data_IF_234968397600
#
_entry.id   IF_234968397600
#
_cell.length_a   1.000
_cell.length_b   1.000
_cell.length_c   1.000
_cell.angle_alpha   90.00
_cell.angle_beta   90.00
_cell.angle_gamma   90.00
#
_symmetry.space_group_name_H-M   'P 1'
#
loop_
_entity.id
_entity.type
_entity.pdbx_description
1 polymer ?
#
# COMPACT_ATOMS: atom_id res chain seq x y z
N UNK A 1 -71.03 52.34 -34.00
CA UNK A 1 -70.22 52.91 -32.70
C UNK A 1 -69.50 51.57 -32.22
N UNK A 2 -68.54 51.65 -31.76
CA UNK A 2 -67.50 50.36 -30.93
C UNK A 2 -68.46 48.99 -31.55
N UNK A 3 -67.37 47.98 -30.88
CA UNK A 3 -66.11 47.46 -31.01
C UNK A 3 -66.18 45.82 -30.61
N UNK A 4 -65.36 45.56 -31.64
CA UNK A 4 -63.70 44.52 -31.03
C UNK A 4 -64.44 43.57 -30.07
N UNK A 5 -63.80 42.18 -30.37
CA UNK A 5 -64.25 41.06 -29.12
C UNK A 5 -63.70 39.62 -30.11
N UNK A 6 -62.53 39.49 -30.82
CA UNK A 6 -61.12 38.94 -30.36
C UNK A 6 -61.21 37.70 -30.61
N UNK A 7 -61.36 36.91 -31.89
CA UNK A 7 -61.35 35.49 -32.17
C UNK A 7 -59.78 34.97 -31.55
N UNK A 8 -59.99 34.53 -30.41
CA UNK A 8 -58.38 33.73 -30.16
C UNK A 8 -57.84 32.79 -30.96
N UNK A 9 -56.70 33.18 -32.02
CA UNK A 9 -56.33 32.25 -32.75
C UNK A 9 -55.16 31.76 -32.20
N UNK A 10 -55.74 30.29 -32.26
CA UNK A 10 -54.63 28.97 -31.78
C UNK A 10 -53.51 29.28 -32.41
N UNK A 11 -52.88 29.64 -31.96
CA UNK A 11 -51.32 29.52 -32.86
C UNK A 11 -50.59 28.60 -32.53
N UNK A 12 -50.72 27.75 -33.21
CA UNK A 12 -50.04 26.68 -33.07
C UNK A 12 -48.56 26.47 -32.98
N UNK A 13 -47.55 26.44 -31.83
CA UNK A 13 -46.61 27.03 -31.79
C UNK A 13 -45.94 25.63 -32.63
N UNK A 14 -45.56 26.19 -33.37
CA UNK A 14 -44.86 25.17 -34.22
C UNK A 14 -43.33 24.61 -33.75
N UNK A 15 -43.12 23.55 -33.12
CA UNK A 15 -42.50 23.16 -32.36
C UNK A 15 -40.97 22.84 -33.09
N UNK A 16 -40.11 23.52 -33.64
CA UNK A 16 -38.75 23.44 -34.19
C UNK A 16 -38.36 22.03 -33.32
N UNK A 17 -38.57 20.60 -33.85
CA UNK A 17 -37.50 19.55 -34.02
C UNK A 17 -36.32 20.12 -33.79
N UNK A 18 -35.48 19.94 -33.03
CA UNK A 18 -34.36 20.03 -33.03
C UNK A 18 -33.73 18.68 -33.59
N UNK A 19 -33.41 18.84 -35.00
CA UNK A 19 -32.28 17.61 -35.56
C UNK A 19 -31.52 17.13 -34.64
N UNK A 20 -31.33 15.94 -34.25
CA UNK A 20 -30.41 15.02 -33.07
C UNK A 20 -29.35 14.76 -33.99
N UNK A 21 -28.29 15.68 -34.32
CA UNK A 21 -26.97 15.24 -34.78
C UNK A 21 -26.37 13.98 -34.18
N UNK A 22 -26.56 12.57 -34.78
CA UNK A 22 -25.87 11.39 -33.95
C UNK A 22 -24.39 11.63 -34.70
N UNK A 23 -23.40 10.92 -33.38
CA UNK A 23 -22.45 10.59 -34.05
C UNK A 23 -21.94 9.83 -35.01
N UNK A 24 -20.71 10.30 -35.43
CA UNK A 24 -20.74 9.70 -37.06
C UNK A 24 -19.82 8.44 -36.46
N UNK A 25 -19.81 7.42 -37.53
CA UNK A 25 -18.51 6.10 -36.88
C UNK A 25 -17.29 6.21 -37.20
N UNK A 26 -16.86 7.23 -38.22
CA UNK A 26 -15.43 7.58 -38.40
C UNK A 26 -14.61 8.18 -37.17
N UNK A 27 -15.84 9.35 -36.87
CA UNK A 27 -15.74 10.13 -35.91
C UNK A 27 -15.45 9.27 -34.53
N UNK A 28 -16.03 8.42 -33.97
CA UNK A 28 -15.61 7.18 -33.32
C UNK A 28 -14.13 6.83 -33.32
N UNK A 29 -14.28 5.76 -34.09
CA UNK A 29 -12.60 5.42 -34.80
C UNK A 29 -11.36 6.22 -34.53
N UNK A 30 -11.54 7.43 -34.82
CA UNK A 30 -10.27 8.79 -34.39
C UNK A 30 -10.52 8.54 -33.57
N UNK A 31 -11.37 8.89 -32.56
CA UNK A 31 -11.07 9.52 -31.06
C UNK A 31 -10.54 8.27 -30.36
N UNK A 32 -11.13 6.63 -30.52
CA UNK A 32 -10.48 5.39 -30.40
C UNK A 32 -8.68 5.95 -30.72
N UNK A 33 -8.64 6.13 -31.71
CA UNK A 33 -6.80 6.08 -32.06
C UNK A 33 -6.26 7.04 -31.46
N UNK A 34 -6.41 8.05 -31.59
CA UNK A 34 -6.26 8.97 -30.53
C UNK A 34 -6.20 8.63 -28.81
N UNK A 35 -7.13 7.87 -28.24
CA UNK A 35 -7.26 7.10 -26.68
C UNK A 35 -6.01 5.91 -26.87
N UNK A 36 -5.50 5.21 -27.62
CA UNK A 36 -4.88 4.04 -27.51
C UNK A 36 -3.39 4.45 -27.83
N UNK A 37 -3.48 5.52 -28.48
CA UNK A 37 -2.27 6.08 -28.35
C UNK A 37 -1.62 6.94 -27.30
N UNK A 38 -2.27 7.61 -26.28
CA UNK A 38 -2.21 7.92 -25.73
C UNK A 38 -1.69 6.87 -24.28
N UNK A 39 -2.78 5.73 -24.35
CA UNK A 39 -2.93 4.85 -23.20
C UNK A 39 -0.88 4.14 -23.55
N UNK A 40 -0.25 3.67 -24.36
CA UNK A 40 0.75 3.61 -24.39
C UNK A 40 1.49 4.06 -23.06
N UNK A 41 1.70 5.52 -23.01
CA UNK A 41 2.26 5.97 -22.44
C UNK A 41 1.43 6.33 -20.83
N UNK A 42 0.37 6.38 -20.83
CA UNK A 42 -0.17 6.67 -19.44
C UNK A 42 -0.38 5.86 -18.55
N UNK A 43 -0.41 4.57 -19.28
CA UNK A 43 -0.91 3.05 -18.44
C UNK A 43 0.44 2.75 -17.58
N UNK A 44 1.95 2.86 -18.19
CA UNK A 44 3.25 2.69 -17.10
C UNK A 44 3.51 3.72 -16.70
N UNK A 45 3.19 4.78 -16.93
CA UNK A 45 3.23 6.15 -15.66
C UNK A 45 2.34 6.12 -14.52
N UNK A 46 1.59 5.45 -14.96
CA UNK A 46 0.16 5.43 -13.73
C UNK A 46 0.97 4.53 -12.63
N UNK A 47 1.33 3.41 -12.77
CA UNK A 47 1.39 2.33 -12.47
C UNK A 47 3.01 2.75 -11.21
N UNK A 48 4.21 3.05 -11.92
CA UNK A 48 4.55 3.60 -11.19
C UNK A 48 4.60 4.75 -10.42
N UNK A 49 3.45 5.22 -10.45
CA UNK A 49 2.90 6.31 -9.59
C UNK A 49 2.38 5.71 -8.24
N UNK A 50 1.70 4.35 -8.69
CA UNK A 50 0.85 3.58 -7.69
C UNK A 50 2.09 2.77 -7.08
N UNK A 51 3.15 2.49 -7.47
CA UNK A 51 3.92 1.50 -6.64
C UNK A 51 4.93 2.70 -5.78
N UNK A 52 5.03 3.67 -6.51
CA UNK A 52 6.12 5.44 -5.16
C UNK A 52 4.71 5.50 -4.11
N UNK A 53 3.40 5.58 -4.48
CA UNK A 53 2.58 5.73 -3.49
C UNK A 53 2.42 4.19 -1.70
N UNK A 54 2.64 3.16 -2.88
CA UNK A 54 2.91 2.18 -2.07
C UNK A 54 3.86 1.86 -0.91
N UNK A 55 4.62 2.21 -1.88
CA UNK A 55 6.18 2.50 -1.22
C UNK A 55 6.40 3.28 0.05
N UNK A 56 6.03 4.61 -0.11
CA UNK A 56 5.54 5.74 1.00
C UNK A 56 4.78 4.77 2.20
N UNK A 57 3.48 4.42 1.84
CA UNK A 57 2.77 4.04 2.52
C UNK A 57 3.12 2.83 3.20
N UNK A 58 4.08 2.04 3.03
CA UNK A 58 4.99 0.87 3.60
C UNK A 58 6.12 1.69 4.47
N UNK A 59 6.53 2.28 4.26
CA UNK A 59 7.65 3.06 4.91
C UNK A 59 7.33 4.05 6.37
N UNK A 60 5.96 4.81 6.13
CA UNK A 60 5.22 5.36 6.82
C UNK A 60 4.99 4.41 7.88
N UNK A 61 4.11 3.42 7.80
CA UNK A 61 3.53 2.06 9.05
C UNK A 61 4.95 1.04 9.25
N UNK A 62 5.80 1.53 8.57
CA UNK A 62 6.93 1.13 9.05
C UNK A 62 7.74 1.85 10.59
N UNK A 63 7.76 3.27 10.00
CA UNK A 63 7.93 4.05 11.25
C UNK A 63 7.06 4.16 12.22
N UNK A 64 5.69 4.23 12.10
CA UNK A 64 4.92 4.08 13.14
C UNK A 64 4.55 2.63 13.58
N UNK A 65 5.15 1.49 13.37
CA UNK A 65 5.64 0.24 13.77
C UNK A 65 6.85 0.58 14.72
N UNK A 66 8.48 1.39 14.25
CA UNK A 66 8.88 1.54 15.03
C UNK A 66 9.12 2.71 16.50
N UNK A 67 8.43 3.60 16.26
CA UNK A 67 7.66 4.48 17.53
C UNK A 67 7.13 3.49 18.62
N UNK A 68 6.07 2.80 18.32
CA UNK A 68 5.76 1.72 19.02
C UNK A 68 6.52 0.90 19.72
N UNK A 69 7.50 0.37 18.84
CA UNK A 69 8.26 -0.52 19.53
C UNK A 69 9.25 0.09 20.33
N UNK A 70 9.49 1.38 20.12
CA UNK A 70 10.31 2.28 21.34
C UNK A 70 9.37 2.52 22.34
N UNK A 71 8.38 2.89 22.55
CA UNK A 71 6.90 2.94 23.11
C UNK A 71 7.58 1.76 24.13
N UNK A 72 6.88 0.68 23.67
CA UNK A 72 7.21 -0.67 24.29
C UNK A 72 8.75 -0.85 24.79
N UNK A 73 9.73 -0.51 24.74
CA UNK A 73 10.83 -0.62 25.23
C UNK A 73 11.43 -0.14 26.48
N UNK A 74 10.46 1.83 26.10
CA UNK A 74 10.73 2.57 27.43
C UNK A 74 9.93 2.15 28.45
N UNK A 75 8.79 1.27 28.42
CA UNK A 75 7.76 1.15 29.48
C UNK A 75 8.01 -0.29 29.71
N UNK A 76 8.81 -1.07 29.23
CA UNK A 76 9.35 -3.00 29.56
C UNK A 76 11.07 -3.25 29.58
N UNK A 77 11.66 -2.15 29.64
CA UNK A 77 13.16 -2.24 29.53
C UNK A 77 13.46 -3.11 28.26
N UNK A 78 13.18 -3.73 27.44
CA UNK A 78 12.99 -4.22 26.59
C UNK A 78 12.02 -4.70 25.31
N UNK A 79 12.17 -4.76 24.14
CA UNK A 79 11.79 -5.66 23.07
C UNK A 79 10.27 -7.19 23.18
N UNK A 80 10.46 -7.60 24.40
CA UNK A 80 10.36 -8.92 24.29
C UNK A 80 8.63 -8.85 24.52
N UNK A 81 7.89 -9.71 23.84
CA UNK A 81 6.37 -9.46 23.64
C UNK A 81 5.74 -8.52 23.44
N UNK A 82 6.64 -7.83 22.31
CA UNK A 82 5.73 -6.53 21.41
C UNK A 82 5.02 -7.47 20.86
N UNK A 83 4.16 -7.63 20.60
CA UNK A 83 2.86 -7.76 19.73
C UNK A 83 2.26 -6.56 18.59
N UNK A 84 2.53 -6.76 17.23
CA UNK A 84 1.53 -5.38 16.23
C UNK A 84 -0.06 -5.74 16.77
N UNK A 85 -0.14 -7.01 16.70
CA UNK A 85 -1.93 -6.86 17.41
C UNK A 85 -2.43 -5.63 17.71
N UNK A 86 -2.13 -5.04 18.87
CA UNK A 86 -2.59 -3.87 19.71
C UNK A 86 -2.76 -2.32 18.80
N UNK A 87 -1.74 -2.44 17.90
CA UNK A 87 -1.73 -1.62 16.88
C UNK A 87 -3.08 -1.40 15.81
N UNK A 88 -3.81 -3.13 15.82
CA UNK A 88 -4.69 -3.02 14.35
C UNK A 88 -5.99 -3.64 15.04
N UNK A 89 -5.91 -3.43 15.91
CA UNK A 89 -7.16 -4.23 17.32
C UNK A 89 -7.52 -5.90 16.64
N UNK A 90 -6.41 -6.82 16.67
CA UNK A 90 -6.45 -8.28 16.14
C UNK A 90 -6.40 -8.76 17.48
N UNK A 91 -7.82 -9.70 17.15
CA UNK A 91 -7.69 -10.70 18.15
C UNK A 91 -6.84 -11.69 18.59
N UNK A 92 -5.75 -11.82 19.29
CA UNK A 92 -4.93 -12.96 19.12
C UNK A 92 -3.21 -12.36 18.54
N UNK A 93 -2.32 -13.11 18.15
CA UNK A 93 -0.96 -12.77 18.59
C UNK A 93 -0.89 -12.90 17.04
N UNK A 94 -0.34 -11.43 16.79
CA UNK A 94 0.04 -11.29 15.07
C UNK A 94 1.79 -11.20 14.83
N UNK A 95 1.58 -12.40 13.64
CA UNK A 95 3.35 -12.60 13.38
C UNK A 95 3.64 -12.34 11.80
N UNK A 96 2.41 -10.85 11.20
CA UNK A 96 2.70 -10.34 10.14
C UNK A 96 1.84 -9.08 10.10
N UNK A 97 2.22 -8.62 9.60
CA UNK A 97 1.23 -7.36 9.23
C UNK A 97 0.66 -7.00 7.93
N UNK A 98 -0.08 -7.48 7.20
CA UNK A 98 -0.95 -6.82 5.84
C UNK A 98 -1.14 -5.27 5.70
N UNK A 99 -0.51 -5.44 4.47
CA UNK A 99 -0.68 -3.61 3.73
C UNK A 99 -1.57 -3.62 2.42
N UNK A 100 -2.17 -3.34 1.65
CA UNK A 100 -3.09 -2.26 2.57
C UNK A 100 -3.90 -3.23 3.63
N UNK A 101 -4.57 -2.81 4.72
CA UNK A 101 -5.08 -3.66 5.84
C UNK A 101 -6.58 -4.35 5.46
N UNK A 102 -6.74 -5.49 5.73
CA UNK A 102 -7.78 -6.53 5.45
C UNK A 102 -7.67 -7.32 4.22
N UNK A 103 -6.76 -6.71 3.50
CA UNK A 103 -6.51 -7.26 1.97
C UNK A 103 -5.54 -9.14 2.20
N UNK A 104 -6.72 -9.71 1.11
CA UNK A 104 -6.42 -11.13 1.19
C UNK A 104 -5.69 -11.65 -0.05
N UNK A 105 -5.25 -12.84 -0.45
CA UNK A 105 -5.01 -13.24 -1.54
C UNK A 105 -4.13 -12.32 -2.41
N UNK A 106 -4.50 -11.58 -3.81
CA UNK A 106 -3.56 -10.84 -4.93
C UNK A 106 -3.87 -9.38 -4.15
N UNK A 107 -4.69 -9.25 -3.52
CA UNK A 107 -5.01 -7.38 -2.81
C UNK A 107 -3.78 -7.13 -2.10
N UNK A 108 -2.52 -8.77 -1.44
CA UNK A 108 -1.61 -8.00 -0.44
C UNK A 108 -0.81 -7.49 -1.67
N UNK A 109 -0.23 -6.15 -0.67
CA UNK A 109 1.36 -5.60 -1.25
C UNK A 109 2.22 -5.66 -0.82
N UNK A 110 1.99 -5.57 0.49
CA UNK A 110 2.98 -5.91 1.15
C UNK A 110 2.98 -6.74 2.42
N UNK A 111 3.42 -7.50 3.49
CA UNK A 111 3.69 -8.05 4.48
C UNK A 111 4.61 -7.90 5.04
N UNK A 112 4.84 -6.82 6.73
CA UNK A 112 5.86 -6.15 7.46
C UNK A 112 5.66 -7.77 8.31
N UNK A 113 7.04 -8.40 8.40
CA UNK A 113 7.29 -8.71 10.06
C UNK A 113 8.65 -8.55 10.63
N UNK A 114 8.12 -8.80 11.57
CA UNK A 114 8.92 -8.04 12.69
C UNK A 114 9.80 -9.23 13.34
N UNK A 115 10.97 -9.26 13.89
CA UNK A 115 12.06 -9.94 14.29
C UNK A 115 12.62 -9.91 15.82
N UNK A 116 13.73 -10.28 16.32
CA UNK A 116 14.82 -10.33 17.37
C UNK A 116 15.97 -10.14 16.41
N UNK A 117 16.88 -9.44 16.41
CA UNK A 117 17.66 -8.68 15.30
C UNK A 117 18.95 -10.09 15.76
N UNK A 118 19.07 -10.06 16.49
CA UNK A 118 19.95 -11.17 17.21
C UNK A 118 19.93 -12.81 17.15
N UNK A 119 18.39 -13.18 16.75
CA UNK A 119 17.66 -14.15 16.44
C UNK A 119 17.05 -14.08 15.43
N UNK A 120 16.64 -13.87 14.37
CA UNK A 120 16.18 -13.72 13.06
C UNK A 120 15.50 -14.81 12.87
N UNK A 121 15.42 -15.86 13.34
CA UNK A 121 14.12 -17.16 13.14
C UNK A 121 13.06 -16.91 14.36
N UNK A 122 13.43 -16.18 15.04
CA UNK A 122 12.09 -15.80 16.28
C UNK A 122 11.47 -14.44 16.27
N UNK A 123 9.89 -14.69 16.16
CA UNK A 123 9.14 -13.44 16.51
C UNK A 123 9.87 -12.74 18.28
N UNK A 124 9.55 -11.32 18.14
CA UNK A 124 9.88 -10.67 19.63
C UNK A 124 9.07 -11.38 21.03
N UNK A 125 7.60 -11.71 20.50
CA UNK A 125 6.74 -13.28 20.87
C UNK A 125 6.81 -14.32 21.27
N UNK A 126 8.17 -14.54 20.86
CA UNK A 126 8.62 -15.87 20.58
C UNK A 126 9.06 -16.56 22.56
N UNK A 127 7.93 -17.59 22.96
CA UNK A 127 8.32 -18.24 24.15
C UNK A 127 8.47 -20.22 23.85
N UNK A 128 8.85 -20.27 25.08
CA UNK A 128 8.88 -22.03 25.35
C UNK A 128 7.41 -22.43 25.43
N UNK A 129 7.65 -23.68 25.26
CA UNK A 129 6.40 -24.45 25.54
C UNK A 129 6.21 -25.31 27.21
N UNK A 130 6.72 -23.96 27.88
CA UNK A 130 6.81 -24.61 29.27
C UNK A 130 5.79 -23.78 29.87
N UNK A 131 4.99 -24.22 31.29
CA UNK A 131 4.58 -23.37 31.93
C UNK A 131 4.71 -23.04 33.49
N UNK A 132 5.12 -21.79 33.20
CA UNK A 132 4.71 -20.36 32.46
C UNK A 132 5.69 -20.54 31.57
N UNK A 133 4.76 -20.24 30.22
CA UNK A 133 5.88 -20.18 29.13
C UNK A 133 7.20 -18.89 29.37
N UNK A 134 8.36 -19.26 28.94
CA UNK A 134 9.14 -18.38 29.34
C UNK A 134 10.13 -18.11 27.36
N UNK A 135 10.25 -16.67 27.37
CA UNK A 135 10.91 -16.03 26.53
C UNK A 135 11.89 -16.66 26.00
N UNK A 136 12.53 -16.90 24.71
CA UNK A 136 13.13 -17.97 24.71
C UNK A 136 14.36 -16.81 22.97
N UNK A 137 14.07 -15.26 23.17
CA UNK A 137 14.62 -14.16 22.61
C UNK A 137 15.19 -13.19 23.36
N UNK A 138 16.21 -12.42 23.16
CA UNK A 138 17.05 -12.03 23.57
C UNK A 138 16.34 -10.19 23.64
N UNK A 139 15.63 -10.04 22.84
CA UNK A 139 15.06 -8.85 22.59
C UNK A 139 15.43 -7.47 23.19
N UNK A 140 16.78 -7.66 22.69
CA UNK A 140 17.85 -6.15 23.06
C UNK A 140 17.40 -5.38 21.94
N UNK A 141 17.46 -5.71 20.56
CA UNK A 141 17.22 -5.21 19.10
C UNK A 141 16.26 -5.68 18.32
N UNK A 142 16.02 -5.35 17.15
CA UNK A 142 14.82 -6.03 16.46
C UNK A 142 14.84 -5.65 14.79
N UNK A 143 14.81 -6.31 13.93
CA UNK A 143 14.76 -6.01 12.75
C UNK A 143 13.20 -6.38 11.96
N UNK A 144 12.93 -5.76 11.40
CA UNK A 144 11.32 -5.58 10.88
C UNK A 144 11.77 -5.44 9.05
N UNK A 145 11.44 -6.69 8.31
CA UNK A 145 11.02 -6.34 6.93
C UNK A 145 9.85 -6.16 6.48
N UNK A 146 9.34 -5.03 5.63
CA UNK A 146 8.17 -5.12 4.50
C UNK A 146 8.75 -5.71 3.00
N UNK A 147 7.58 -7.00 2.95
CA UNK A 147 8.49 -8.20 1.43
C UNK A 147 7.19 -8.00 1.08
N UNK A 148 7.39 -7.75 -0.52
CA UNK A 148 5.86 -7.28 -1.97
C UNK A 148 6.25 -8.43 -2.66
N UNK A 149 5.27 -9.15 -3.76
CA UNK A 149 5.05 -9.83 -4.53
C UNK A 149 5.49 -9.46 -5.98
N UNK A 150 4.95 -8.00 -6.08
CA UNK A 150 5.21 -7.37 -7.38
C UNK A 150 7.04 -6.90 -7.79
N UNK A 151 7.81 -8.29 -8.39
CA UNK A 151 9.62 -7.90 -9.25
C UNK A 151 9.99 -6.33 -9.10
N UNK A 152 8.61 -5.44 -9.23
CA UNK A 152 8.91 -3.82 -9.50
C UNK A 152 9.18 -3.12 -8.52
N UNK A 153 8.08 -3.79 -6.87
CA UNK A 153 8.19 -3.13 -6.28
C UNK A 153 9.84 -3.53 -5.48
N UNK A 154 10.01 -2.27 -4.22
CA UNK A 154 11.08 -2.53 -3.76
C UNK A 154 10.33 -3.37 -2.16
N UNK A 155 11.32 -3.98 -1.57
CA UNK A 155 11.47 -4.90 -0.53
C UNK A 155 12.17 -4.02 0.56
N UNK A 156 11.69 -3.75 1.92
CA UNK A 156 12.45 -2.58 2.79
C UNK A 156 12.98 -3.72 4.10
N UNK A 157 13.97 -3.20 4.45
CA UNK A 157 14.46 -3.41 6.07
C UNK A 157 14.64 -2.09 6.46
N UNK A 158 14.19 -2.48 8.18
CA UNK A 158 14.30 -1.78 8.96
C UNK A 158 15.08 -1.74 10.36
N UNK A 159 15.97 -1.26 11.20
CA UNK A 159 16.20 -2.35 12.39
C UNK A 159 16.36 -1.37 13.31
N UNK A 160 16.54 -1.75 14.87
CA UNK A 160 16.49 -0.95 15.90
C UNK A 160 18.56 -0.11 15.91
N UNK A 161 19.13 -0.55 15.15
CA UNK A 161 19.86 0.09 15.25
C UNK A 161 20.26 1.20 13.99
N UNK A 162 19.41 1.52 13.47
CA UNK A 162 19.24 2.91 12.43
C UNK A 162 19.24 2.16 11.28
N UNK A 163 19.59 1.12 10.86
CA UNK A 163 19.54 0.65 9.00
C UNK A 163 18.31 0.53 8.48
N UNK A 164 18.56 1.58 7.55
CA UNK A 164 17.13 1.46 6.58
C UNK A 164 17.65 1.13 4.85
N UNK A 165 17.11 -0.03 4.62
CA UNK A 165 17.74 -0.02 3.00
C UNK A 165 16.83 -0.95 2.41
N UNK A 166 16.83 -1.01 1.43
CA UNK A 166 15.66 -1.30 0.32
C UNK A 166 15.96 -1.87 -1.28
N UNK A 167 15.73 -2.94 -1.26
CA UNK A 167 16.07 -4.11 -2.86
C UNK A 167 14.89 -4.29 -3.16
N UNK A 168 14.83 -4.46 -4.66
CA UNK A 168 13.81 -4.60 -5.51
C UNK A 168 13.84 -6.14 -5.32
N UNK A 169 14.93 -7.23 -5.23
CA UNK A 169 15.14 -8.16 -5.37
C UNK A 169 14.97 -8.99 -4.25
N UNK A 170 13.72 -9.83 -3.42
CA UNK A 170 13.34 -10.30 -2.25
C UNK A 170 14.23 -10.85 -1.61
N UNK A 171 15.12 -11.70 -2.17
CA UNK A 171 16.56 -12.88 -2.15
C UNK A 171 17.17 -12.03 -1.05
N UNK A 172 17.83 -10.57 -1.60
CA UNK A 172 18.64 -9.82 -0.88
C UNK A 172 18.33 -9.35 0.20
N UNK A 173 17.09 -9.49 0.92
CA UNK A 173 16.31 -8.63 2.03
C UNK A 173 16.43 -9.10 2.92
N UNK A 174 17.56 -9.62 4.12
CA UNK A 174 17.74 -10.10 5.15
C UNK A 174 17.20 -9.50 6.29
N UNK A 175 17.25 -10.26 7.33
CA UNK A 175 17.56 -8.97 8.70
C UNK A 175 18.54 -8.65 9.32
N UNK A 176 19.44 -8.03 8.35
CA UNK A 176 21.00 -8.05 8.57
C UNK A 176 21.02 -6.71 7.78
N UNK A 177 21.21 -6.73 6.29
CA UNK A 177 21.30 -6.60 4.97
C UNK A 177 20.15 -5.93 4.13
N UNK A 178 20.35 -5.01 2.62
CA UNK A 178 19.44 -5.37 1.76
C UNK A 178 20.84 -6.02 0.41
N UNK A 179 21.28 -6.63 0.80
CA UNK A 179 22.98 -6.39 -0.07
C UNK A 179 23.48 -4.98 -0.80
N UNK A 180 24.19 -5.63 -1.64
CA UNK A 180 25.01 -4.46 -2.08
C UNK A 180 24.45 -3.65 -3.05
N UNK A 181 25.16 -2.33 -3.69
CA UNK A 181 24.73 -1.34 -4.65
C UNK A 181 24.71 -2.36 -5.75
N UNK A 182 25.63 -3.39 -6.11
CA UNK A 182 25.46 -3.79 -7.14
C UNK A 182 24.62 -4.71 -7.13
N UNK A 183 24.08 -5.57 -6.31
CA UNK A 183 23.25 -5.73 -6.10
C UNK A 183 21.52 -5.43 -6.52
N UNK A 184 21.79 -3.89 -6.87
CA UNK A 184 20.84 -2.92 -6.05
C UNK A 184 20.07 -2.46 -4.97
N UNK A 185 21.10 -2.45 -3.66
CA UNK A 185 20.64 -1.97 -2.45
C UNK A 185 20.68 -0.55 -2.99
N UNK A 186 19.38 0.33 -2.20
CA UNK A 186 19.28 1.71 -2.19
C UNK A 186 19.42 1.69 -0.42
N UNK A 187 19.53 3.07 -0.37
CA UNK A 187 18.73 3.47 1.06
C UNK A 187 17.65 4.18 1.34
N UNK A 188 17.09 4.39 2.20
CA UNK A 188 15.46 5.57 2.72
C UNK A 188 15.57 5.76 3.61
#
# INVERSE_FOLDING_TARGET
>A
MKSIGDVTLFQRDSSKSRRVNGFTLIELMLVLVLIAIFMVIAIPSYQEYVRRADASAVQQEMQKIAEQLARHKAKNFTYRGFDPAYIYGATGPMTSIILPQGATGTAIKYTITIRDADDSTKLLTAVDGSSPPKPTVRGRNWAMKAETSDVKNYNFLMTSSGMKCKNKTKANVSYADCGTTVTGKEDW
#
